data_IF_277778223014
#
_entry.id   IF_277778223014
#
_cell.length_a   1.000
_cell.length_b   1.000
_cell.length_c   1.000
_cell.angle_alpha   90.00
_cell.angle_beta   90.00
_cell.angle_gamma   90.00
#
_symmetry.space_group_name_H-M   'P 1'
#
loop_
_entity.id
_entity.type
_entity.pdbx_description
1 polymer ?
#
# COMPACT_ATOMS: atom_id res chain seq x y z
N UNK A 1 11.32 -0.84 25.58
CA UNK A 1 10.24 -0.46 25.13
C UNK A 1 10.22 0.75 24.77
N UNK A 2 10.66 1.26 23.21
CA UNK A 2 10.99 2.57 22.75
C UNK A 2 9.50 2.97 22.11
N UNK A 3 9.73 4.17 21.67
CA UNK A 3 8.47 5.05 20.46
C UNK A 3 8.17 3.87 19.24
N UNK A 4 9.32 3.30 19.20
CA UNK A 4 9.49 2.53 18.06
C UNK A 4 8.43 0.99 18.10
N UNK A 5 8.39 0.79 19.28
CA UNK A 5 7.85 -0.56 19.38
C UNK A 5 5.78 0.27 19.28
N UNK A 6 5.92 1.20 20.02
CA UNK A 6 4.54 1.86 19.77
C UNK A 6 3.75 2.15 18.20
N UNK A 7 4.82 2.42 17.30
CA UNK A 7 4.55 3.01 15.95
C UNK A 7 4.72 1.37 15.11
N UNK A 8 4.72 0.59 15.78
CA UNK A 8 4.53 -0.60 15.18
C UNK A 8 3.97 -1.29 15.62
N UNK A 9 3.04 -1.01 16.67
CA UNK A 9 1.93 -1.90 17.13
C UNK A 9 0.26 -1.09 16.04
N UNK A 10 0.93 0.32 16.16
CA UNK A 10 -0.30 0.94 15.55
C UNK A 10 -0.09 0.77 13.95
N UNK A 11 1.31 0.19 13.45
CA UNK A 11 0.84 -0.06 11.90
C UNK A 11 0.08 -1.19 11.56
N UNK A 12 0.44 -2.18 12.41
CA UNK A 12 0.22 -3.40 12.36
C UNK A 12 -1.47 -3.32 12.56
N UNK A 13 -2.07 -2.31 13.53
CA UNK A 13 -3.33 -2.14 13.54
C UNK A 13 -3.98 -2.09 12.27
N UNK A 14 -3.61 -0.82 11.47
CA UNK A 14 -3.75 0.07 9.75
C UNK A 14 -4.06 -1.11 8.94
N UNK A 15 -2.84 -2.18 9.62
CA UNK A 15 -2.53 -3.21 7.97
C UNK A 15 -3.99 -4.16 8.41
N UNK A 16 -4.02 -4.70 9.43
CA UNK A 16 -5.11 -5.62 9.72
C UNK A 16 -6.26 -4.93 9.31
N UNK A 17 -6.72 -3.79 9.39
CA UNK A 17 -7.76 -2.60 9.05
C UNK A 17 -7.92 -2.66 7.28
N UNK A 18 -7.15 -2.85 6.75
CA UNK A 18 -7.00 -2.81 5.22
C UNK A 18 -7.00 -1.52 5.15
N UNK A 19 -6.22 -0.44 6.06
CA UNK A 19 -5.66 1.02 5.60
C UNK A 19 -4.50 0.69 4.46
N UNK A 20 -4.82 1.55 3.33
CA UNK A 20 -3.54 2.08 2.06
C UNK A 20 -2.19 2.09 2.95
N UNK A 21 -0.83 1.59 2.55
CA UNK A 21 -0.13 1.78 2.79
C UNK A 21 0.00 3.15 3.09
N UNK A 22 -0.32 3.88 1.89
CA UNK A 22 0.42 5.37 1.75
C UNK A 22 -0.48 6.48 3.06
N UNK A 23 -1.41 6.15 3.46
CA UNK A 23 -2.21 6.82 4.23
C UNK A 23 -1.89 6.28 5.68
N UNK A 24 -1.42 5.34 6.29
CA UNK A 24 -0.82 4.61 7.39
C UNK A 24 0.84 5.57 7.49
N UNK A 25 1.48 5.91 6.21
CA UNK A 25 2.42 6.21 6.17
C UNK A 25 2.13 7.94 6.26
N UNK A 26 1.51 8.06 6.07
CA UNK A 26 1.28 9.84 6.05
C UNK A 26 0.78 10.28 7.48
N UNK A 27 -0.23 8.94 7.92
CA UNK A 27 -0.41 8.93 9.67
C UNK A 27 0.87 8.88 10.55
N UNK A 28 1.64 8.09 10.40
CA UNK A 28 2.94 7.96 10.98
C UNK A 28 3.82 8.60 10.99
N UNK A 29 3.43 9.31 9.50
CA UNK A 29 5.44 10.40 9.53
C UNK A 29 6.07 9.72 8.98
N UNK A 30 6.84 10.45 7.90
CA UNK A 30 7.61 10.08 6.75
C UNK A 30 9.18 9.28 7.50
N UNK A 31 9.02 9.43 8.56
CA UNK A 31 10.16 8.83 9.50
C UNK A 31 9.95 7.11 9.67
N UNK A 32 8.87 6.20 9.71
CA UNK A 32 8.25 5.31 9.66
C UNK A 32 8.21 4.44 8.59
N UNK A 33 8.53 4.78 6.76
CA UNK A 33 8.46 4.03 6.10
C UNK A 33 8.86 2.85 6.02
N UNK A 34 9.88 2.85 6.77
CA UNK A 34 10.57 1.35 7.06
C UNK A 34 9.61 0.77 7.48
N UNK A 35 9.06 0.36 8.56
CA UNK A 35 7.99 -0.29 9.13
C UNK A 35 6.65 -0.29 8.33
N UNK A 36 6.20 0.87 7.61
CA UNK A 36 4.98 0.39 6.78
C UNK A 36 5.55 -0.89 5.57
N UNK A 37 6.33 0.02 4.78
CA UNK A 37 6.78 -1.40 4.01
C UNK A 37 7.24 -2.46 4.44
N UNK A 38 7.99 -2.83 5.69
CA UNK A 38 8.25 -4.32 6.20
C UNK A 38 7.31 -4.79 6.14
N UNK A 39 6.15 -4.03 6.76
CA UNK A 39 4.69 -4.87 7.57
C UNK A 39 3.96 -5.10 6.35
N UNK A 40 3.83 -4.45 5.26
CA UNK A 40 2.82 -4.51 4.21
C UNK A 40 4.02 -5.15 3.04
N UNK A 41 5.27 -5.38 3.16
CA UNK A 41 5.66 -6.50 2.28
C UNK A 41 5.48 -8.05 2.55
N UNK A 42 4.86 -8.55 3.77
CA UNK A 42 4.26 -9.43 4.22
C UNK A 42 2.61 -9.82 3.80
N UNK A 43 1.98 -8.54 3.75
CA UNK A 43 0.50 -9.13 3.65
C UNK A 43 0.27 -9.32 2.04
N UNK A 44 1.22 -8.84 1.31
CA UNK A 44 0.56 -8.39 0.05
C UNK A 44 1.77 -9.23 -1.40
N UNK A 45 1.78 -10.36 -1.13
CA UNK A 45 1.55 -11.67 -2.47
C UNK A 45 0.34 -11.23 -3.00
N UNK A 46 1.02 -10.55 -4.32
CA UNK A 46 -0.51 -9.65 -5.43
C UNK A 46 -1.09 -9.23 -5.61
N UNK A 47 -0.44 -8.17 -4.45
CA UNK A 47 -1.07 -6.98 -4.67
C UNK A 47 -0.96 -6.22 -6.14
N UNK A 48 0.60 -6.29 -6.00
CA UNK A 48 0.86 -6.08 -7.27
C UNK A 48 0.79 -6.03 -8.77
N UNK A 49 0.41 -7.84 -8.89
CA UNK A 49 -0.64 -8.12 -10.08
C UNK A 49 -1.31 -7.88 -10.48
N UNK A 50 -2.51 -7.51 -9.12
CA UNK A 50 -3.54 -7.23 -9.05
C UNK A 50 -3.57 -5.41 -9.51
N UNK A 51 -2.10 -4.73 -9.39
CA UNK A 51 -2.35 -3.26 -9.92
C UNK A 51 -1.84 -3.49 -10.71
N UNK A 52 -0.76 -3.97 -11.75
CA UNK A 52 -0.57 -4.22 -13.01
C UNK A 52 -1.84 -4.82 -13.59
N UNK A 53 -2.88 -5.67 -13.33
CA UNK A 53 -3.94 -5.77 -13.88
C UNK A 53 -5.09 -4.65 -13.96
N UNK A 54 -5.19 -4.05 -13.27
CA UNK A 54 -5.88 -2.83 -13.29
C UNK A 54 -5.53 -2.04 -14.32
N UNK A 55 -4.32 -1.44 -14.16
CA UNK A 55 -3.57 -1.09 -15.32
C UNK A 55 -3.37 -0.99 -16.48
N UNK A 56 -3.01 -1.92 -16.80
CA UNK A 56 -3.22 -2.92 -18.36
C UNK A 56 -4.58 -2.71 -18.58
N UNK A 57 -6.10 -3.38 -18.14
CA UNK A 57 -7.40 -2.95 -18.34
C UNK A 57 -7.97 -1.31 -18.53
N UNK A 58 -7.28 -0.27 -17.75
CA UNK A 58 -7.24 1.13 -17.87
C UNK A 58 -6.61 1.87 -19.26
N UNK A 59 -5.38 0.98 -19.27
CA UNK A 59 -4.42 1.27 -20.30
C UNK A 59 -4.97 0.60 -21.99
N UNK A 60 -5.80 -0.34 -22.05
CA UNK A 60 -6.54 -1.01 -23.43
C UNK A 60 -8.13 0.00 -23.57
N UNK A 61 -8.54 0.24 -22.28
CA UNK A 61 -9.77 0.68 -22.14
C UNK A 61 -9.32 2.60 -22.95
N UNK A 62 -8.65 2.98 -22.66
CA UNK A 62 -8.12 4.33 -23.01
C UNK A 62 -7.51 4.39 -24.68
N UNK A 63 -7.10 3.31 -25.37
CA UNK A 63 -6.76 2.82 -26.56
C UNK A 63 -7.73 3.32 -27.39
N UNK A 64 -8.63 2.22 -27.15
CA UNK A 64 -10.20 2.00 -27.70
C UNK A 64 -10.99 2.64 -27.93
N UNK A 65 -11.07 3.56 -26.64
CA UNK A 65 -11.81 4.84 -27.05
C UNK A 65 -11.07 6.01 -28.15
N UNK A 66 -9.67 6.01 -27.83
CA UNK A 66 -8.51 6.62 -29.04
C UNK A 66 -9.13 6.13 -30.32
N UNK A 67 -9.33 4.86 -30.81
CA UNK A 67 -9.14 4.19 -32.04
C UNK A 67 -10.69 4.93 -32.83
N UNK A 68 -11.82 4.94 -31.79
CA UNK A 68 -13.04 4.62 -32.66
C UNK A 68 -13.26 6.35 -32.57
#
# INVERSE_FOLDING_TARGET
MRFHDLQHSHATQMSTSGIHPKIAQERLGHSSIGIALDLYSRVMPGMQEDAAAKVDAAMRAAIDKAAG
#
